data_IF_528299335472
#
_entry.id   IF_528299335472
#
_cell.length_a   1.000
_cell.length_b   1.000
_cell.length_c   1.000
_cell.angle_alpha   90.00
_cell.angle_beta   90.00
_cell.angle_gamma   90.00
#
_symmetry.space_group_name_H-M   'P 1'
#
loop_
_entity.id
_entity.type
_entity.pdbx_description
1 polymer ?
#
# COMPACT_ATOMS: atom_id res chain seq x y z
N UNK A 1 3.27 24.62 -10.41
CA UNK A 1 3.65 24.15 -11.55
C UNK A 1 2.67 23.37 -11.46
N UNK A 2 2.69 22.14 -10.77
CA UNK A 2 1.79 21.12 -11.18
C UNK A 2 0.34 21.74 -11.39
N UNK A 3 0.08 22.16 -10.63
CA UNK A 3 -1.69 22.99 -10.77
C UNK A 3 -1.23 23.64 -11.95
N UNK A 4 -0.57 24.17 -12.17
CA UNK A 4 -0.67 24.75 -13.35
C UNK A 4 -0.26 24.16 -14.85
N UNK A 5 -0.14 23.26 -15.01
CA UNK A 5 0.52 22.31 -16.03
C UNK A 5 -1.18 21.52 -16.00
N UNK A 6 -1.83 21.06 -14.87
CA UNK A 6 -3.25 20.85 -14.38
C UNK A 6 -4.07 21.39 -15.37
N UNK A 7 -4.33 22.58 -14.79
CA UNK A 7 -5.27 23.61 -15.98
C UNK A 7 -5.55 23.81 -17.12
N UNK A 8 -3.75 23.15 -17.64
CA UNK A 8 -3.16 23.82 -18.92
C UNK A 8 -3.72 22.52 -19.50
N UNK A 9 -3.58 21.24 -19.15
CA UNK A 9 -3.97 20.12 -19.61
C UNK A 9 -5.15 20.15 -19.27
N UNK A 10 -6.21 20.61 -18.88
CA UNK A 10 -7.73 20.79 -18.64
C UNK A 10 -8.46 21.49 -19.82
N UNK A 11 -7.50 22.41 -20.79
CA UNK A 11 -8.12 23.24 -21.94
C UNK A 11 -7.74 22.52 -22.81
N UNK A 12 -9.10 22.87 -24.55
CA UNK A 12 -8.91 21.68 -25.58
C UNK A 12 -7.55 22.27 -26.49
N UNK A 13 -6.86 23.33 -25.60
CA UNK A 13 -6.15 23.67 -26.56
C UNK A 13 -4.40 22.75 -26.39
N UNK A 14 -4.34 22.13 -25.27
CA UNK A 14 -3.09 21.70 -24.59
C UNK A 14 -3.17 20.00 -24.42
N UNK A 15 -2.37 19.67 -24.89
CA UNK A 15 -1.44 18.07 -24.47
C UNK A 15 -0.45 18.45 -23.48
N UNK A 16 -0.17 17.96 -22.11
CA UNK A 16 1.03 17.82 -21.37
C UNK A 16 1.16 16.65 -21.12
N UNK A 17 2.97 16.30 -22.04
CA UNK A 17 3.29 15.17 -21.49
C UNK A 17 4.37 15.47 -20.08
N UNK A 18 4.31 14.71 -19.42
CA UNK A 18 5.59 15.17 -18.35
C UNK A 18 6.42 13.99 -18.24
N UNK A 19 7.80 13.56 -18.20
CA UNK A 19 8.51 12.81 -17.79
C UNK A 19 9.21 13.82 -16.39
N UNK A 20 9.35 12.66 -15.34
CA UNK A 20 9.71 13.07 -14.02
C UNK A 20 10.08 11.65 -12.72
N UNK A 21 11.18 11.95 -12.00
CA UNK A 21 10.82 11.00 -11.02
C UNK A 21 10.91 11.54 -9.43
N UNK A 22 9.87 12.80 -9.72
CA UNK A 22 9.27 13.25 -8.32
C UNK A 22 8.25 12.90 -8.11
N UNK A 23 7.89 12.49 -6.44
CA UNK A 23 6.98 11.78 -6.26
C UNK A 23 6.22 12.76 -6.00
N UNK A 24 6.11 14.16 -5.71
CA UNK A 24 5.34 14.99 -5.66
C UNK A 24 4.16 15.20 -6.83
N UNK A 25 4.74 14.81 -8.07
CA UNK A 25 3.53 14.86 -9.32
C UNK A 25 2.95 13.53 -8.97
N UNK A 26 3.34 12.53 -8.83
CA UNK A 26 2.30 10.87 -8.35
C UNK A 26 1.18 11.72 -7.18
N UNK A 27 1.05 12.09 -6.49
CA UNK A 27 0.44 12.44 -5.04
C UNK A 27 -0.12 13.24 -5.27
N UNK A 28 -0.73 13.93 -6.00
CA UNK A 28 -1.72 14.85 -5.71
C UNK A 28 -3.01 14.18 -6.84
N UNK A 29 -3.26 13.71 -7.22
CA UNK A 29 -4.38 13.39 -7.84
C UNK A 29 -4.57 12.17 -8.43
N UNK A 30 -6.22 11.74 -8.23
CA UNK A 30 -6.54 9.89 -8.39
C UNK A 30 -6.61 10.07 -9.68
N UNK A 31 -6.97 11.03 -10.43
CA UNK A 31 -7.59 11.26 -11.86
C UNK A 31 -6.11 11.13 -13.14
N UNK A 32 -4.93 11.57 -12.12
CA UNK A 32 -3.67 11.19 -12.58
C UNK A 32 -3.52 9.86 -12.79
N UNK A 33 -3.61 8.70 -11.47
CA UNK A 33 -3.21 7.44 -11.92
C UNK A 33 -3.71 6.55 -13.16
N UNK A 34 -4.57 6.95 -13.72
CA UNK A 34 -4.84 6.43 -15.15
C UNK A 34 -4.49 7.16 -16.15
N UNK A 35 -2.93 8.46 -15.78
CA UNK A 35 -2.45 9.24 -16.84
C UNK A 35 -1.03 9.03 -16.53
N UNK A 36 -0.42 8.21 -15.74
CA UNK A 36 0.27 7.80 -15.30
C UNK A 36 0.92 6.25 -16.42
N UNK A 37 1.84 6.69 -16.50
CA UNK A 37 2.96 5.57 -17.26
C UNK A 37 4.11 5.45 -16.55
N UNK A 38 4.40 3.89 -16.23
CA UNK A 38 4.94 4.08 -15.44
C UNK A 38 6.24 2.86 -16.32
N UNK A 39 7.40 3.15 -16.65
CA UNK A 39 8.59 2.72 -17.24
C UNK A 39 9.28 2.27 -16.35
N UNK A 40 9.92 0.34 -16.39
CA UNK A 40 10.24 -0.02 -15.84
C UNK A 40 11.59 -0.93 -16.94
N UNK A 41 12.97 -0.39 -16.55
CA UNK A 41 14.00 -1.27 -17.60
C UNK A 41 14.24 -2.78 -16.78
N UNK A 42 14.61 -3.39 -17.20
CA UNK A 42 15.15 -5.09 -16.80
C UNK A 42 15.61 -5.52 -17.83
N UNK A 43 16.95 -5.94 -17.86
CA UNK A 43 17.60 -6.68 -18.25
C UNK A 43 18.01 -6.14 -19.95
N UNK A 44 18.25 -4.60 -19.88
CA UNK A 44 18.22 -3.79 -21.10
C UNK A 44 16.85 -3.69 -21.68
N UNK A 45 15.84 -4.10 -21.37
CA UNK A 45 14.46 -4.12 -22.22
C UNK A 45 13.78 -3.32 -21.24
N UNK A 46 13.09 -2.43 -21.76
CA UNK A 46 12.04 -1.55 -20.98
C UNK A 46 10.57 -1.74 -21.79
N UNK A 47 9.70 -1.81 -20.37
CA UNK A 47 8.83 -2.15 -20.26
C UNK A 47 7.91 -0.92 -19.88
N UNK A 48 6.34 -1.15 -20.21
CA UNK A 48 5.46 0.18 -19.83
C UNK A 48 4.37 -0.68 -19.56
N UNK A 49 3.74 0.32 -18.04
CA UNK A 49 2.97 0.01 -17.65
C UNK A 49 2.08 1.15 -17.11
N UNK A 50 0.26 1.11 -17.47
CA UNK A 50 0.02 2.02 -16.89
C UNK A 50 -1.25 1.11 -17.24
N UNK A 51 -2.26 1.89 -16.35
CA UNK A 51 -4.00 1.15 -15.66
C UNK A 51 -4.60 1.57 -16.55
N UNK A 52 -5.57 1.28 -17.24
CA UNK A 52 -6.51 1.06 -18.05
C UNK A 52 -7.63 1.74 -17.27
N UNK A 53 -8.70 1.91 -17.77
CA UNK A 53 -9.99 2.87 -17.16
C UNK A 53 -10.58 1.38 -16.74
N UNK A 54 -10.63 0.87 -17.40
CA UNK A 54 -11.60 -0.64 -17.25
C UNK A 54 -10.62 -1.32 -15.83
N UNK A 55 -9.12 -1.32 -16.42
CA UNK A 55 -8.32 -2.19 -14.87
C UNK A 55 -8.79 -1.63 -13.61
N UNK A 56 -8.79 0.02 -14.27
CA UNK A 56 -8.84 0.87 -12.80
C UNK A 56 -10.35 0.20 -11.80
N UNK A 57 -11.77 0.33 -12.53
CA UNK A 57 -12.34 -0.42 -12.37
C UNK A 57 -12.80 -1.79 -11.82
N UNK A 58 -11.96 -2.89 -12.29
CA UNK A 58 -11.66 -3.89 -11.79
C UNK A 58 -10.77 -4.18 -10.36
N UNK A 59 -10.34 -3.17 -9.79
CA UNK A 59 -9.56 -2.74 -9.16
C UNK A 59 -10.99 -2.18 -7.89
N UNK A 60 -10.83 -0.91 -8.31
CA UNK A 60 -12.80 -0.81 -7.41
C UNK A 60 -13.69 -2.11 -6.96
N UNK A 61 -14.16 -2.66 -7.88
CA UNK A 61 -14.79 -3.77 -7.22
C UNK A 61 -14.87 -4.62 -6.71
N UNK A 62 -13.86 -5.27 -6.48
CA UNK A 62 -13.37 -6.35 -5.86
C UNK A 62 -13.28 -5.75 -4.28
N UNK A 63 -13.49 -4.78 -4.04
CA UNK A 63 -13.48 -4.36 -2.40
C UNK A 63 -14.69 -4.61 -1.61
N UNK A 64 -15.80 -5.54 -2.58
CA UNK A 64 -16.71 -6.35 -1.97
C UNK A 64 -16.03 -7.48 -1.09
N UNK A 65 -15.13 -7.67 -1.38
CA UNK A 65 -14.33 -8.65 -0.59
C UNK A 65 -14.29 -8.29 1.08
N UNK A 66 -13.61 -6.65 1.11
CA UNK A 66 -13.53 -6.53 2.75
C UNK A 66 -14.69 -6.06 3.42
N UNK A 67 -15.69 -5.80 2.59
CA UNK A 67 -16.96 -5.18 2.93
C UNK A 67 -17.61 -6.78 3.88
N UNK A 68 -17.38 -7.91 2.53
CA UNK A 68 -18.15 -9.30 3.33
C UNK A 68 -17.43 -9.25 4.23
N UNK A 69 -16.04 -9.18 4.36
CA UNK A 69 -15.25 -9.81 5.65
C UNK A 69 -16.03 -9.02 6.90
N UNK A 70 -16.02 -7.56 6.96
CA UNK A 70 -16.48 -6.93 7.75
C UNK A 70 -18.01 -7.08 8.19
N UNK A 71 -18.65 -7.33 7.64
CA UNK A 71 -20.69 -7.48 7.73
C UNK A 71 -20.33 -9.15 8.49
N UNK A 72 -19.36 -9.96 8.06
CA UNK A 72 -19.51 -11.12 8.92
C UNK A 72 -18.86 -11.20 10.19
N UNK A 73 -18.45 -10.03 10.59
CA UNK A 73 -17.47 -9.55 11.86
C UNK A 73 -17.61 -8.16 12.78
N UNK A 74 -19.05 -7.68 12.25
CA UNK A 74 -19.26 -6.25 12.55
C UNK A 74 -18.99 -5.42 14.21
N UNK A 75 -19.04 -6.62 15.27
CA UNK A 75 -18.37 -6.08 16.15
C UNK A 75 -16.96 -6.09 16.70
N UNK A 76 -16.30 -7.14 15.91
CA UNK A 76 -14.74 -6.66 15.41
C UNK A 76 -14.23 -5.72 14.45
N UNK A 77 -15.22 -5.79 13.35
CA UNK A 77 -14.82 -4.54 12.70
C UNK A 77 -15.28 -2.70 12.86
N UNK A 78 -16.04 -2.79 14.18
CA UNK A 78 -15.92 -1.48 14.45
C UNK A 78 -15.08 -0.45 14.69
N UNK A 79 -13.17 -1.30 14.87
CA UNK A 79 -12.21 -0.68 14.99
C UNK A 79 -11.72 -0.56 13.51
N UNK A 80 -12.29 -0.78 12.30
CA UNK A 80 -12.20 -0.15 11.75
C UNK A 80 -12.25 1.48 11.07
N UNK A 81 -11.51 1.48 10.25
CA UNK A 81 -11.94 3.48 10.03
C UNK A 81 -12.54 3.50 8.87
N UNK A 82 -13.17 4.64 9.15
CA UNK A 82 -14.19 4.79 7.83
C UNK A 82 -13.81 4.80 6.57
N UNK A 83 -12.32 5.07 6.40
CA UNK A 83 -11.30 4.67 5.16
C UNK A 83 -11.16 4.02 4.74
N UNK A 84 -10.90 2.59 5.57
CA UNK A 84 -10.90 0.95 5.24
C UNK A 84 -12.33 0.66 4.40
N UNK A 85 -13.32 1.21 4.54
CA UNK A 85 -14.36 0.94 4.03
C UNK A 85 -14.98 2.06 2.80
N UNK A 86 -14.00 2.99 2.53
CA UNK A 86 -14.32 3.91 1.40
C UNK A 86 -14.36 2.92 0.22
N UNK A 87 -15.05 3.20 -0.59
CA UNK A 87 -14.76 2.89 -2.35
C UNK A 87 -13.58 2.89 -2.55
N UNK A 88 -12.56 1.89 -3.11
CA UNK A 88 -10.83 2.05 -3.59
C UNK A 88 -10.38 3.15 -4.23
N UNK A 89 -11.02 3.68 -4.94
CA UNK A 89 -10.91 5.28 -5.45
C UNK A 89 -10.81 6.19 -4.25
N UNK A 90 -11.43 6.51 -3.60
CA UNK A 90 -11.41 7.68 -2.32
C UNK A 90 -9.88 6.85 -1.55
N UNK A 91 -10.37 5.40 -1.35
CA UNK A 91 -8.87 5.35 -0.20
C UNK A 91 -7.80 5.31 -0.70
N UNK A 92 -7.71 4.79 -2.31
CA UNK A 92 -5.99 5.07 -2.84
C UNK A 92 -6.29 6.38 -2.96
N UNK A 93 -6.55 7.17 -3.41
CA UNK A 93 -6.48 8.27 -3.82
C UNK A 93 -6.14 8.76 -2.10
N UNK A 94 -6.87 9.07 -1.29
CA UNK A 94 -6.62 9.33 0.18
C UNK A 94 -5.26 8.60 0.99
N UNK A 95 -5.34 7.67 0.75
CA UNK A 95 -3.68 7.21 1.18
C UNK A 95 -2.26 8.39 -0.17
N UNK A 96 -2.45 7.91 -1.14
CA UNK A 96 -1.59 8.64 -2.24
C UNK A 96 -1.45 10.18 -1.32
N UNK A 97 -2.60 10.56 -1.42
CA UNK A 97 -2.61 12.09 -0.99
C UNK A 97 -1.88 12.49 0.44
N UNK A 98 -2.34 11.75 1.17
CA UNK A 98 -1.58 12.13 2.49
C UNK A 98 -0.02 12.35 2.91
N UNK A 99 0.80 11.58 2.14
CA UNK A 99 2.39 11.73 1.94
C UNK A 99 2.68 11.82 0.79
N UNK A 100 3.55 12.40 0.04
CA UNK A 100 4.27 12.68 -0.89
C UNK A 100 5.68 11.65 -0.75
N UNK A 101 5.76 11.33 0.83
CA UNK A 101 7.20 10.09 0.87
C UNK A 101 6.52 8.73 0.00
N UNK A 102 4.98 8.60 0.19
CA UNK A 102 4.29 7.01 -0.18
C UNK A 102 4.56 7.33 -1.33
N UNK A 103 4.28 8.48 -2.63
CA UNK A 103 4.69 8.67 -3.95
C UNK A 103 6.51 7.76 -3.93
N UNK A 104 7.23 7.68 -3.52
CA UNK A 104 8.43 7.20 -3.71
C UNK A 104 8.02 5.73 -4.02
N UNK A 105 7.36 4.97 -3.77
CA UNK A 105 7.37 3.73 -4.04
C UNK A 105 6.75 3.91 -5.51
N UNK A 106 6.60 4.55 -6.47
CA UNK A 106 6.49 4.44 -8.17
C UNK A 106 7.82 4.75 -8.48
N UNK A 107 8.83 4.99 -7.47
CA UNK A 107 10.68 4.86 -8.07
C UNK A 107 11.05 4.27 -7.32
N UNK A 108 11.16 3.49 -6.36
CA UNK A 108 11.83 2.30 -5.94
C UNK A 108 12.29 0.91 -6.47
N UNK A 109 13.24 0.19 -6.45
CA UNK A 109 13.02 -0.76 -6.92
C UNK A 109 12.45 -2.03 -6.02
N UNK A 110 12.12 -1.70 -5.09
CA UNK A 110 11.33 -2.54 -4.45
C UNK A 110 10.73 -1.87 -3.26
N UNK A 111 9.12 -2.33 -3.07
CA UNK A 111 8.46 -1.49 -2.05
C UNK A 111 8.16 -2.31 -1.19
N UNK A 112 8.67 -2.45 0.26
CA UNK A 112 7.61 -3.20 1.42
C UNK A 112 6.76 -2.82 2.08
N UNK A 113 5.67 -3.20 1.78
CA UNK A 113 4.00 -2.77 2.25
C UNK A 113 4.36 -3.49 3.95
N UNK A 114 3.86 -2.27 4.49
CA UNK A 114 4.14 -3.03 6.09
C UNK A 114 2.31 -2.26 6.58
N UNK A 115 2.11 -2.50 7.45
CA UNK A 115 1.09 -2.19 8.35
C UNK A 115 0.66 -1.04 8.62
N UNK A 116 1.63 -0.34 9.67
CA UNK A 116 1.64 0.59 10.47
C UNK A 116 3.23 1.22 10.23
N UNK A 117 3.07 2.76 11.14
CA UNK A 117 4.68 3.33 11.00
C UNK A 117 5.19 2.64 11.92
N UNK A 118 5.06 1.83 12.91
CA UNK A 118 5.86 0.87 14.31
C UNK A 118 6.99 0.15 12.73
N UNK A 119 6.69 -0.61 11.95
CA UNK A 119 6.93 -1.12 11.12
C UNK A 119 7.85 -0.61 10.28
N UNK A 120 7.21 0.91 9.71
CA UNK A 120 8.64 1.60 8.93
C UNK A 120 9.71 2.13 9.87
N UNK A 121 9.32 2.48 11.08
CA UNK A 121 10.58 3.08 11.94
C UNK A 121 11.60 2.36 12.50
N UNK A 122 10.71 0.48 12.49
CA UNK A 122 11.91 -0.56 12.23
C UNK A 122 12.68 -0.77 11.29
N UNK A 123 11.96 -1.09 10.20
CA UNK A 123 12.79 -1.23 9.00
C UNK A 123 13.62 -0.67 8.81
N UNK A 124 13.36 1.07 8.97
CA UNK A 124 14.15 2.30 8.30
C UNK A 124 15.58 2.14 9.48
N UNK A 125 15.11 2.37 10.61
CA UNK A 125 15.97 1.68 12.07
C UNK A 125 17.32 1.01 11.35
N UNK A 126 16.43 -0.32 11.39
CA UNK A 126 17.43 -1.21 10.57
C UNK A 126 18.38 -1.58 8.92
N UNK A 127 17.82 -0.33 8.41
CA UNK A 127 18.51 0.14 7.43
C UNK A 127 19.75 1.36 7.40
N UNK A 128 19.42 2.22 8.65
CA UNK A 128 19.86 3.46 9.33
C UNK A 128 21.51 2.67 9.86
N UNK A 129 21.15 1.48 10.20
CA UNK A 129 22.12 0.92 11.31
C UNK A 129 22.98 0.14 10.73
N UNK A 130 22.78 -0.22 9.21
CA UNK A 130 23.52 -1.14 8.52
C UNK A 130 23.38 -2.58 8.36
N UNK A 131 22.29 -3.06 9.00
CA UNK A 131 21.59 -4.30 9.96
C UNK A 131 21.13 -5.04 8.52
N UNK A 132 20.36 -4.32 7.67
CA UNK A 132 19.60 -4.64 6.42
C UNK A 132 20.84 -3.77 5.66
N UNK A 133 21.44 -4.53 4.70
CA UNK A 133 22.44 -4.55 4.05
C UNK A 133 21.91 -4.06 2.22
N UNK A 134 22.47 -3.22 1.36
CA UNK A 134 22.26 -3.62 0.00
C UNK A 134 20.56 -3.01 -0.30
N UNK A 135 19.81 -2.54 0.91
CA UNK A 135 18.52 -1.41 0.83
C UNK A 135 19.01 -0.48 0.01
N UNK A 136 19.84 -0.24 -1.44
CA UNK A 136 19.54 1.21 -1.61
C UNK A 136 18.36 0.95 -2.74
N UNK A 137 17.38 2.06 -2.95
CA UNK A 137 16.14 2.25 -3.41
C UNK A 137 14.91 1.28 -2.97
N UNK A 138 15.05 0.85 -1.93
CA UNK A 138 14.31 0.45 -1.22
C UNK A 138 13.54 1.43 -0.63
N UNK A 139 11.94 1.31 -0.74
CA UNK A 139 11.11 2.11 -0.16
C UNK A 139 9.92 1.37 0.80
N UNK A 140 10.08 1.48 1.87
CA UNK A 140 9.25 1.10 2.92
C UNK A 140 7.89 1.72 3.11
N UNK A 141 6.74 1.52 2.97
CA UNK A 141 5.37 2.22 2.80
C UNK A 141 4.21 1.62 3.77
N UNK A 142 3.91 2.40 4.88
CA UNK A 142 2.96 2.39 5.73
C UNK A 142 1.94 2.42 4.86
N UNK A 143 1.05 1.53 5.19
CA UNK A 143 -0.56 0.68 4.40
C UNK A 143 -1.51 1.67 5.29
N UNK A 144 -0.76 1.87 6.37
CA UNK A 144 -1.95 2.84 7.44
C UNK A 144 -2.97 1.69 8.02
N UNK A 145 -2.80 0.36 8.39
CA UNK A 145 -3.38 -0.76 8.18
C UNK A 145 -3.66 -1.94 7.64
N UNK A 146 -3.83 -2.84 8.22
CA UNK A 146 -3.85 -3.92 7.48
C UNK A 146 -5.16 -4.33 6.56
N UNK A 147 -5.83 -3.96 6.46
CA UNK A 147 -7.27 -3.96 5.62
C UNK A 147 -6.65 -3.42 3.79
N UNK A 148 -5.52 -2.02 3.90
CA UNK A 148 -5.63 -1.52 2.72
C UNK A 148 -4.14 -2.21 1.95
N UNK A 149 -3.33 -2.78 2.96
CA UNK A 149 -2.62 -3.92 2.08
C UNK A 149 -2.96 -4.41 0.64
N UNK A 150 -3.75 -5.49 0.50
CA UNK A 150 -4.48 -5.76 -0.93
C UNK A 150 -4.10 -4.87 -1.44
N UNK A 151 -5.16 -3.88 -1.17
CA UNK A 151 -5.32 -3.07 -2.49
C UNK A 151 -3.87 -2.09 -2.97
N UNK A 152 -2.91 -2.16 -2.35
CA UNK A 152 -1.29 -1.37 -2.82
C UNK A 152 -0.74 -2.57 -3.85
N UNK A 153 -1.02 -3.94 -2.92
CA UNK A 153 -0.41 -5.07 -3.86
C UNK A 153 -1.14 -4.95 -5.01
N UNK A 154 -2.27 -4.82 -5.35
CA UNK A 154 -2.84 -5.02 -6.77
C UNK A 154 -2.13 -3.63 -7.47
N UNK A 155 -2.08 -2.45 -7.07
CA UNK A 155 -1.83 -1.49 -7.92
C UNK A 155 -0.62 -1.18 -8.19
N UNK A 156 0.09 -1.98 -7.48
CA UNK A 156 1.31 -1.96 -7.68
C UNK A 156 1.53 -3.31 -8.98
N UNK A 157 1.13 -3.91 -8.73
CA UNK A 157 1.37 -5.04 -9.64
C UNK A 157 0.54 -4.88 -11.10
N UNK A 158 -0.37 -4.09 -11.45
CA UNK A 158 -1.02 -3.31 -12.62
C UNK A 158 0.39 -2.30 -12.90
N UNK A 159 0.98 -1.80 -12.04
CA UNK A 159 1.91 -0.76 -12.26
C UNK A 159 3.55 -0.96 -12.65
N UNK A 160 3.37 -2.57 -12.27
CA UNK A 160 4.84 -3.29 -11.96
C UNK A 160 5.49 -3.13 -11.22
N UNK A 161 5.21 -2.61 -10.23
CA UNK A 161 6.21 -2.18 -8.94
C UNK A 161 6.62 -3.27 -8.46
N UNK A 162 7.43 -3.93 -8.37
CA UNK A 162 8.41 -4.82 -7.68
C UNK A 162 7.84 -4.72 -5.49
N UNK A 163 7.05 -5.53 -5.07
CA UNK A 163 6.76 -5.52 -3.71
C UNK A 163 6.98 -6.61 -3.19
N UNK A 164 7.33 -6.45 -1.71
CA UNK A 164 7.71 -7.51 -0.67
C UNK A 164 6.20 -6.83 0.47
N UNK A 165 5.65 -7.69 1.55
CA UNK A 165 4.38 -7.81 2.31
C UNK A 165 4.84 -8.14 3.96
N UNK A 166 4.89 -7.06 4.69
CA UNK A 166 4.93 -8.01 5.93
C UNK A 166 3.91 -7.36 6.58
N UNK A 167 3.19 -8.39 7.49
CA UNK A 167 1.78 -8.33 8.30
C UNK A 167 1.97 -9.10 9.59
N UNK A 168 1.38 -8.63 10.41
CA UNK A 168 0.94 -9.67 11.56
C UNK A 168 0.27 -10.83 11.24
N UNK A 169 0.73 -11.76 11.91
CA UNK A 169 -0.06 -13.03 11.61
C UNK A 169 -1.44 -13.17 12.26
N UNK A 170 -1.43 -12.09 13.92
CA UNK A 170 -2.85 -12.28 15.09
C UNK A 170 -3.34 -13.20 14.66
N UNK A 171 -2.41 -14.10 15.04
CA UNK A 171 -3.12 -16.04 15.44
C UNK A 171 -2.71 -15.31 17.15
N UNK A 172 -2.26 -14.89 17.89
CA UNK A 172 -2.79 -14.47 19.41
C UNK A 172 -3.87 -14.29 19.73
N UNK A 173 -4.87 -13.41 19.04
CA UNK A 173 -6.21 -13.30 19.11
C UNK A 173 -7.30 -14.73 18.88
N UNK A 174 -8.07 -14.75 19.31
CA UNK A 174 -9.28 -15.32 20.23
C UNK A 174 -10.52 -15.34 19.38
N UNK A 175 -11.20 -16.52 19.31
CA UNK A 175 -12.41 -16.75 18.73
C UNK A 175 -12.95 -15.73 17.57
N UNK A 176 -13.84 -14.87 17.35
CA UNK A 176 -14.20 -14.21 16.18
C UNK A 176 -13.17 -12.75 15.70
N UNK A 177 -12.24 -12.60 16.48
CA UNK A 177 -11.31 -11.88 15.97
C UNK A 177 -10.25 -12.49 15.62
N UNK A 178 -9.83 -13.72 15.42
CA UNK A 178 -8.67 -14.52 15.09
C UNK A 178 -9.42 -14.58 13.77
N UNK A 179 -10.83 -15.41 13.88
CA UNK A 179 -11.41 -15.39 12.74
C UNK A 179 -11.21 -14.38 11.24
N UNK A 180 -11.85 -13.13 11.91
CA UNK A 180 -11.17 -12.15 10.92
C UNK A 180 -10.04 -11.86 10.65
N UNK A 181 -8.97 -11.83 11.41
CA UNK A 181 -8.05 -11.58 10.93
C UNK A 181 -7.23 -12.65 9.99
N UNK A 182 -7.22 -14.10 10.24
CA UNK A 182 -7.35 -15.60 9.49
C UNK A 182 -7.64 -14.69 8.26
N UNK A 183 -9.42 -14.27 7.96
CA UNK A 183 -9.77 -14.14 5.92
C UNK A 183 -9.23 -12.66 5.88
N UNK A 184 -8.97 -11.57 6.72
CA UNK A 184 -7.85 -10.92 5.97
C UNK A 184 -6.41 -11.34 5.94
N UNK A 185 -6.07 -12.18 6.62
CA UNK A 185 -4.89 -12.58 6.25
C UNK A 185 -5.05 -13.51 4.93
N UNK A 186 -5.79 -14.38 4.29
CA UNK A 186 -5.90 -15.24 3.51
C UNK A 186 -6.55 -13.97 2.23
N UNK A 187 -6.82 -12.98 2.38
CA UNK A 187 -7.26 -11.95 1.14
C UNK A 187 -5.94 -11.24 0.83
N UNK A 188 -5.20 -10.52 1.67
CA UNK A 188 -3.76 -10.63 1.19
C UNK A 188 -3.08 -11.79 0.66
N UNK A 189 -2.84 -12.79 1.30
CA UNK A 189 -2.43 -14.37 -0.06
C UNK A 189 -3.00 -14.03 -1.04
N UNK A 190 -4.17 -14.39 -1.31
CA UNK A 190 -4.92 -13.92 -2.68
C UNK A 190 -4.95 -13.22 -3.41
N UNK A 191 -4.01 -12.09 -3.03
CA UNK A 191 -4.00 -10.84 -3.76
C UNK A 191 -2.76 -10.87 -4.52
N UNK A 192 -1.57 -11.85 -4.02
CA UNK A 192 -0.08 -11.79 -5.02
C UNK A 192 -0.07 -12.35 -6.20
N UNK A 193 0.44 -11.48 -6.62
CA UNK A 193 0.60 -11.27 -8.46
C UNK A 193 2.50 -11.82 -8.60
N UNK A 194 2.01 -11.11 -10.07
CA UNK A 194 3.77 -11.57 -10.66
C UNK A 194 4.64 -10.71 -9.95
N UNK A 195 4.12 -9.21 -9.42
CA UNK A 195 5.21 -8.20 -9.00
C UNK A 195 5.39 -8.33 -6.97
N UNK A 196 4.99 -9.51 -6.68
CA UNK A 196 4.61 -9.96 -5.24
C UNK A 196 5.86 -10.41 -5.22
N UNK A 197 7.06 -10.02 -4.72
CA UNK A 197 8.74 -11.36 -4.09
C UNK A 197 8.25 -12.29 -2.59
N UNK A 198 7.83 -11.24 -1.98
CA UNK A 198 7.45 -12.29 -0.37
C UNK A 198 5.96 -11.45 0.20
N UNK A 199 5.68 -12.55 1.01
CA UNK A 199 4.80 -12.34 2.18
C UNK A 199 5.26 -12.63 3.27
N UNK A 200 5.38 -12.03 3.79
CA UNK A 200 5.85 -12.43 5.38
C UNK A 200 4.91 -11.97 7.03
N UNK A 201 4.91 -13.01 7.34
CA UNK A 201 3.69 -13.06 8.42
C UNK A 201 4.35 -13.18 9.81
N UNK A 202 4.33 -12.13 10.60
CA UNK A 202 4.63 -11.73 12.09
C UNK A 202 4.30 -12.97 12.75
N UNK A 203 4.79 -13.31 13.31
CA UNK A 203 4.18 -14.56 14.60
C UNK A 203 3.52 -13.71 15.69
N UNK A 204 1.80 -13.95 15.95
CA UNK A 204 1.34 -12.79 17.21
C UNK A 204 1.10 -11.12 16.16
N UNK A 205 2.10 -10.19 16.77
CA UNK A 205 2.21 -9.08 16.44
C UNK A 205 3.90 -8.42 16.64
N UNK A 206 3.98 -7.77 15.65
CA UNK A 206 5.52 -6.71 16.40
C UNK A 206 5.79 -6.67 17.64
N UNK A 207 5.37 -6.17 18.47
CA UNK A 207 5.32 -6.00 19.57
C UNK A 207 5.65 -7.41 20.45
N UNK A 208 5.03 -8.39 20.16
CA UNK A 208 4.92 -9.50 20.74
C UNK A 208 6.56 -10.44 20.22
N UNK A 209 6.53 -10.46 18.97
CA UNK A 209 7.61 -11.03 18.37
C UNK A 209 8.97 -10.10 18.52
N UNK A 210 8.88 -8.85 18.99
CA UNK A 210 9.73 -8.36 19.79
C UNK A 210 10.53 -8.21 21.35
N UNK A 211 9.37 -8.66 22.06
CA UNK A 211 9.47 -9.11 23.82
C UNK A 211 9.11 -7.86 24.50
N UNK A 212 8.17 -6.90 23.64
CA UNK A 212 7.64 -5.62 24.16
C UNK A 212 6.60 -6.07 25.08
N UNK A 213 6.92 -5.64 26.00
CA UNK A 213 5.13 -6.11 26.94
C UNK A 213 4.44 -5.23 26.63
N UNK A 214 3.08 -5.75 26.16
CA UNK A 214 1.67 -4.98 26.04
C UNK A 214 1.29 -4.29 26.69
N UNK A 215 1.91 -4.25 27.88
CA UNK A 215 1.48 -3.77 29.33
C UNK A 215 1.63 -1.18 29.12
N UNK A 216 2.67 -1.52 28.09
CA UNK A 216 3.17 -0.10 28.13
C UNK A 216 2.46 0.82 26.88
N UNK A 217 1.79 0.13 26.23
CA UNK A 217 0.77 1.10 25.23
C UNK A 217 -0.44 1.18 25.70
N UNK A 218 -1.16 0.96 27.09
CA UNK A 218 -2.40 0.92 27.36
C UNK A 218 -2.49 2.45 28.02
N UNK A 219 -1.71 3.10 28.51
CA UNK A 219 -1.64 4.94 29.50
C UNK A 219 -1.26 5.78 28.56
N UNK A 220 -2.16 6.10 27.29
CA UNK A 220 -2.23 7.45 26.89
C UNK A 220 -3.49 7.73 26.99
N UNK A 221 -3.73 8.32 28.20
CA UNK A 221 -4.85 9.29 28.96
C UNK A 221 -4.02 10.81 28.40
#
# INVERSE_FOLDING_TARGET
LCRDLMSLSNSDSWQVILTTHSSHFVSRSSEILTSIVHLVRTNGISKIFQISKKEWEEIVDRNRMIHEISSRYPDVAKRMRDEDTLPDIKAIKYFLCLNAERADAFFSTCTILVEGTSEVGLINKLIDDGTIEDASGVCVFDCLGKYIVHRFMKLFGKLGICHSVIIDSDNNKTDKKLKFHEELNALIETSKNTYTQHIEKIDGNLELFLGIDAKVSGDKK
#
